data_IF_471050942172
#
_entry.id   IF_471050942172
#
_cell.length_a   1.000
_cell.length_b   1.000
_cell.length_c   1.000
_cell.angle_alpha   90.00
_cell.angle_beta   90.00
_cell.angle_gamma   90.00
#
_symmetry.space_group_name_H-M   'P 1'
#
loop_
_entity.id
_entity.type
_entity.pdbx_description
1 polymer ?
#
# COMPACT_ATOMS: atom_id res chain seq x y z
N UNK A 1 -5.42 1.15 -25.15
CA UNK A 1 -6.49 2.45 -25.81
C UNK A 1 -6.01 4.14 -26.09
N UNK A 2 -4.56 4.33 -24.57
CA UNK A 2 -4.39 5.28 -25.15
C UNK A 2 -3.76 5.44 -26.32
N UNK A 3 -2.99 5.10 -27.25
CA UNK A 3 -2.16 5.27 -28.39
C UNK A 3 -4.03 5.95 -29.91
N UNK A 4 -4.90 5.17 -29.35
CA UNK A 4 -5.72 5.71 -30.32
C UNK A 4 -6.05 6.95 -29.52
N UNK A 5 -6.61 7.00 -28.57
CA UNK A 5 -6.80 8.43 -28.10
C UNK A 5 -6.08 9.46 -28.96
N UNK A 6 -4.49 9.52 -28.86
CA UNK A 6 -3.63 10.45 -28.81
C UNK A 6 -3.97 10.70 -30.56
N UNK A 7 -3.79 9.61 -31.06
CA UNK A 7 -3.85 9.85 -32.61
C UNK A 7 -4.95 10.60 -33.04
N UNK A 8 -6.60 10.63 -32.42
CA UNK A 8 -7.79 10.93 -32.49
C UNK A 8 -7.44 12.40 -32.35
N UNK A 9 -6.67 13.05 -30.83
CA UNK A 9 -6.39 14.45 -30.46
C UNK A 9 -5.83 14.71 -31.88
N UNK A 10 -4.61 14.20 -31.93
CA UNK A 10 -3.67 15.23 -32.92
C UNK A 10 -4.73 15.31 -34.13
N UNK A 11 -5.25 14.16 -34.81
CA UNK A 11 -5.66 14.48 -35.89
C UNK A 11 -7.51 15.13 -35.80
N UNK A 12 -7.89 15.42 -34.84
CA UNK A 12 -8.71 16.43 -34.59
C UNK A 12 -7.98 18.00 -34.54
N UNK A 13 -7.18 18.31 -33.44
CA UNK A 13 -6.44 19.52 -33.53
C UNK A 13 -5.72 20.03 -34.98
N UNK A 14 -5.38 18.87 -35.77
CA UNK A 14 -4.74 19.43 -37.12
C UNK A 14 -5.79 19.65 -37.70
N UNK A 15 -6.78 18.60 -37.77
CA UNK A 15 -8.31 19.15 -38.97
C UNK A 15 -8.40 21.07 -38.83
N UNK A 16 -8.57 20.71 -37.19
CA UNK A 16 -9.55 22.26 -36.75
C UNK A 16 -7.96 23.52 -37.26
N UNK A 17 -6.88 23.19 -37.08
CA UNK A 17 -6.20 24.12 -37.51
C UNK A 17 -6.41 24.61 -39.22
N UNK A 18 -6.21 23.22 -39.89
CA UNK A 18 -6.19 23.43 -41.15
C UNK A 18 -7.40 24.44 -41.60
N UNK A 19 -8.74 24.34 -40.49
CA UNK A 19 -9.88 24.57 -41.07
C UNK A 19 -9.80 26.03 -40.69
N UNK A 20 -9.13 26.25 -39.58
CA UNK A 20 -8.25 28.19 -38.91
C UNK A 20 -7.49 29.01 -40.03
N UNK A 21 -6.53 27.49 -41.11
CA UNK A 21 -5.74 28.15 -41.49
C UNK A 21 -5.98 28.94 -42.91
N UNK A 22 -7.05 28.02 -43.50
CA UNK A 22 -7.76 28.75 -45.05
C UNK A 22 -8.48 30.35 -44.59
N UNK A 23 -8.83 30.03 -43.87
CA UNK A 23 -9.57 31.92 -43.95
C UNK A 23 -8.46 32.57 -43.64
N UNK A 24 -7.27 32.13 -42.47
CA UNK A 24 -6.40 32.88 -41.98
C UNK A 24 -5.27 33.45 -43.15
N UNK A 25 -4.87 32.17 -44.67
CA UNK A 25 -4.22 32.93 -45.46
C UNK A 25 -4.78 33.89 -46.00
N UNK A 26 -6.22 34.11 -46.16
CA UNK A 26 -6.80 34.68 -47.88
C UNK A 26 -7.14 36.15 -46.12
N UNK A 27 -6.63 36.42 -45.23
CA UNK A 27 -7.22 37.56 -44.29
C UNK A 27 -6.41 38.47 -44.39
N UNK A 28 -6.57 39.89 -44.79
CA UNK A 28 -5.71 40.93 -44.96
C UNK A 28 -5.18 41.95 -43.77
N UNK A 29 -6.26 41.40 -42.68
CA UNK A 29 -6.47 42.07 -41.13
C UNK A 29 -5.46 41.49 -40.39
N UNK A 30 -4.40 42.37 -40.12
CA UNK A 30 -3.47 42.09 -38.89
C UNK A 30 -3.54 41.90 -37.77
N UNK A 31 -5.36 42.25 -37.03
CA UNK A 31 -5.94 41.95 -36.20
C UNK A 31 -6.31 40.40 -36.15
N UNK A 32 -6.79 40.11 -36.96
CA UNK A 32 -7.39 38.42 -37.16
C UNK A 32 -6.31 37.56 -37.19
N UNK A 33 -5.25 37.93 -37.91
CA UNK A 33 -3.55 36.97 -37.69
C UNK A 33 -3.33 37.15 -36.63
N UNK A 34 -3.05 37.90 -35.64
CA UNK A 34 -2.53 37.98 -34.19
C UNK A 34 -3.82 36.78 -33.63
N UNK A 35 -5.46 37.16 -33.33
CA UNK A 35 -5.93 36.71 -33.02
C UNK A 35 -5.87 35.13 -32.99
N UNK A 36 -5.76 34.45 -34.32
CA UNK A 36 -5.83 33.42 -34.84
C UNK A 36 -4.48 32.94 -33.93
N UNK A 37 -3.34 33.67 -34.62
CA UNK A 37 -2.14 32.83 -33.79
C UNK A 37 -1.87 32.78 -32.78
N UNK A 38 -2.81 33.59 -31.34
CA UNK A 38 -2.91 33.24 -30.04
C UNK A 38 -3.67 31.94 -30.04
N UNK A 39 -4.16 32.05 -30.88
CA UNK A 39 -5.54 30.84 -30.93
C UNK A 39 -4.99 29.44 -30.99
N UNK A 40 -4.18 29.47 -31.81
CA UNK A 40 -3.02 28.12 -32.04
C UNK A 40 -2.31 27.91 -31.11
N UNK A 41 -1.57 29.25 -30.17
CA UNK A 41 -0.65 28.96 -29.08
C UNK A 41 -1.43 28.41 -27.99
N UNK A 42 -2.45 28.87 -27.69
CA UNK A 42 -3.13 28.55 -26.60
C UNK A 42 -3.56 26.74 -27.04
N UNK A 43 -4.04 26.33 -28.22
CA UNK A 43 -4.72 24.83 -28.63
C UNK A 43 -2.97 24.16 -28.61
N UNK A 44 -2.14 24.78 -28.86
CA UNK A 44 -0.88 24.10 -29.06
C UNK A 44 -0.32 23.77 -27.36
N UNK A 45 -0.45 24.60 -26.79
CA UNK A 45 -0.16 24.42 -25.74
C UNK A 45 -1.33 23.54 -24.27
N UNK A 46 -2.69 23.47 -24.92
CA UNK A 46 -3.47 22.92 -24.23
C UNK A 46 -3.04 20.92 -24.39
N UNK A 47 -2.85 21.19 -25.45
CA UNK A 47 -2.51 19.56 -26.56
C UNK A 47 -0.90 19.04 -25.88
N UNK A 48 0.15 20.14 -25.61
CA UNK A 48 0.94 19.62 -25.12
C UNK A 48 1.23 19.44 -23.20
N UNK A 49 -0.11 20.19 -22.84
CA UNK A 49 0.07 19.98 -21.50
C UNK A 49 -0.95 18.43 -20.78
N UNK A 50 -1.88 18.27 -21.91
CA UNK A 50 -1.98 16.79 -21.74
C UNK A 50 -1.01 15.78 -22.06
N UNK A 51 -0.19 15.66 -23.00
CA UNK A 51 0.37 14.16 -23.76
C UNK A 51 1.70 15.11 -22.58
N UNK A 52 2.44 15.91 -21.60
CA UNK A 52 2.88 15.79 -20.84
C UNK A 52 2.18 15.39 -19.47
N UNK A 53 1.10 15.79 -18.89
CA UNK A 53 0.16 15.10 -18.10
C UNK A 53 0.28 13.66 -17.89
N UNK A 54 -0.24 12.72 -19.45
CA UNK A 54 -0.24 11.85 -19.27
C UNK A 54 1.14 10.95 -19.69
N UNK A 55 1.73 11.14 -19.85
CA UNK A 55 3.61 10.47 -19.67
C UNK A 55 3.68 10.62 -18.35
N UNK A 56 3.53 11.97 -17.55
CA UNK A 56 3.50 11.86 -15.88
C UNK A 56 2.65 10.54 -15.22
N UNK A 57 1.51 10.29 -15.99
CA UNK A 57 0.11 9.38 -14.91
C UNK A 57 0.55 8.15 -15.60
N UNK A 58 1.40 7.81 -16.27
CA UNK A 58 1.75 6.34 -17.39
C UNK A 58 2.69 6.20 -16.15
N UNK A 59 3.54 7.07 -16.09
CA UNK A 59 5.09 6.68 -14.79
C UNK A 59 4.64 6.55 -13.87
N UNK A 60 3.64 7.58 -13.34
CA UNK A 60 3.04 7.47 -11.92
C UNK A 60 2.14 5.88 -11.76
N UNK A 61 1.37 5.49 -12.77
CA UNK A 61 0.95 4.47 -12.82
C UNK A 61 1.64 2.99 -13.00
N UNK A 62 2.95 3.20 -13.47
CA UNK A 62 3.83 2.10 -13.39
C UNK A 62 4.43 2.02 -12.05
N UNK A 63 4.73 3.47 -11.52
CA UNK A 63 5.48 2.69 -10.05
C UNK A 63 5.04 2.27 -8.71
N UNK A 64 2.84 2.68 -9.26
CA UNK A 64 2.02 2.62 -8.05
C UNK A 64 1.82 0.85 -8.16
N UNK A 65 2.02 0.55 -9.89
CA UNK A 65 1.89 -1.10 -9.95
C UNK A 65 2.97 -1.87 -9.50
N UNK A 66 4.03 -1.26 -9.32
CA UNK A 66 5.22 -1.93 -9.27
C UNK A 66 5.16 -1.84 -7.47
N UNK A 67 4.97 -0.97 -6.97
CA UNK A 67 4.52 -0.57 -5.06
C UNK A 67 3.57 -1.71 -4.51
N UNK A 68 2.42 -2.38 -5.41
CA UNK A 68 1.36 -3.26 -5.41
C UNK A 68 1.88 -4.54 -5.77
N UNK A 69 2.90 -4.90 -6.52
CA UNK A 69 3.43 -5.95 -6.62
C UNK A 69 4.32 -6.36 -5.72
N UNK A 70 5.31 -5.31 -4.79
CA UNK A 70 6.15 -5.75 -3.84
C UNK A 70 5.13 -5.71 -2.56
N UNK A 71 3.73 -5.12 -2.80
CA UNK A 71 2.86 -5.54 -1.04
C UNK A 71 2.33 -7.04 -1.15
N UNK A 72 2.59 -7.05 -2.09
CA UNK A 72 1.91 -8.52 -2.52
C UNK A 72 2.93 -9.21 -1.58
N UNK A 73 4.27 -9.25 -2.66
CA UNK A 73 5.37 -9.89 -1.92
C UNK A 73 5.02 -9.84 -0.79
N UNK A 74 5.59 -8.88 0.24
CA UNK A 74 5.95 -8.89 1.31
C UNK A 74 4.54 -9.78 2.31
N UNK A 75 3.48 -9.34 1.61
CA UNK A 75 2.47 -9.81 2.38
C UNK A 75 2.18 -11.49 1.92
N UNK A 76 2.70 -12.30 1.09
CA UNK A 76 3.39 -13.72 0.52
C UNK A 76 3.87 -13.87 1.66
N UNK A 77 5.29 -13.09 1.45
CA UNK A 77 6.48 -13.82 2.60
C UNK A 77 5.64 -13.92 3.95
N UNK A 78 5.29 -13.00 4.44
CA UNK A 78 4.75 -13.09 6.04
C UNK A 78 4.04 -14.03 6.10
N UNK A 79 2.83 -14.75 5.54
CA UNK A 79 1.87 -15.38 5.39
C UNK A 79 2.55 -16.89 5.51
N UNK A 80 3.80 -17.06 4.47
CA UNK A 80 4.85 -18.22 4.40
C UNK A 80 5.35 -17.84 6.01
N UNK A 81 5.88 -17.18 6.57
CA UNK A 81 6.96 -16.91 7.75
C UNK A 81 5.81 -17.46 9.47
N UNK A 82 4.71 -17.11 9.25
CA UNK A 82 3.98 -17.54 10.59
C UNK A 82 4.05 -19.24 10.76
N UNK A 83 4.43 -19.89 9.64
CA UNK A 83 4.37 -21.06 10.06
C UNK A 83 5.72 -21.47 11.27
N UNK A 84 6.45 -20.55 11.08
CA UNK A 84 7.68 -20.41 12.02
C UNK A 84 8.07 -19.75 13.52
N UNK A 85 6.66 -18.82 13.25
CA UNK A 85 6.48 -18.19 14.63
C UNK A 85 5.48 -18.54 15.98
N UNK A 86 6.43 -19.31 16.58
CA UNK A 86 5.74 -20.63 17.78
C UNK A 86 4.72 -20.44 18.01
N UNK A 87 3.51 -20.68 16.75
CA UNK A 87 2.50 -21.11 16.57
C UNK A 87 2.58 -22.39 16.24
N UNK A 88 2.41 -23.36 16.91
CA UNK A 88 2.11 -24.93 16.69
C UNK A 88 0.78 -25.39 16.01
N UNK A 89 -0.17 -24.58 16.14
CA UNK A 89 -1.50 -25.08 15.79
C UNK A 89 -2.14 -24.76 14.66
N UNK A 90 -1.84 -25.91 13.71
CA UNK A 90 -2.40 -25.16 12.39
C UNK A 90 -3.80 -24.99 11.98
N UNK A 91 -4.59 -25.68 13.40
CA UNK A 91 -5.81 -25.29 12.97
C UNK A 91 -6.30 -23.78 13.37
N UNK A 92 -5.92 -23.02 13.96
CA UNK A 92 -5.34 -21.54 14.20
C UNK A 92 -5.95 -20.67 12.72
N UNK A 93 -7.03 -20.45 12.86
CA UNK A 93 -7.64 -19.45 12.39
C UNK A 93 -7.05 -17.97 12.32
N UNK A 94 -6.81 -17.38 11.18
CA UNK A 94 -6.39 -16.21 10.93
C UNK A 94 -7.55 -15.12 10.87
N UNK A 95 -7.40 -14.14 11.48
CA UNK A 95 -8.33 -12.93 11.26
C UNK A 95 -7.42 -11.05 10.56
N UNK A 96 -7.49 -11.05 9.64
CA UNK A 96 -6.87 -9.30 9.16
C UNK A 96 -7.83 -8.84 9.47
N UNK A 97 -7.43 -7.67 10.14
CA UNK A 97 -7.52 -5.91 10.22
C UNK A 97 -6.92 -5.04 9.13
N UNK A 98 -7.89 -4.49 8.48
CA UNK A 98 -7.86 -3.94 7.49
C UNK A 98 -8.37 -2.23 7.55
N UNK A 99 -7.56 -1.12 6.81
CA UNK A 99 -7.95 -0.12 6.86
C UNK A 99 -9.41 0.12 6.31
N UNK A 100 -10.32 1.37 7.09
CA UNK A 100 -11.19 1.79 6.57
C UNK A 100 -11.57 2.10 4.89
N UNK A 101 -12.81 1.82 4.54
CA UNK A 101 -12.65 1.64 2.59
C UNK A 101 -12.64 2.40 2.57
N UNK A 102 -13.20 4.05 2.87
CA UNK A 102 -12.94 5.30 2.20
C UNK A 102 -11.92 6.16 2.68
N UNK A 103 -10.87 5.55 3.24
CA UNK A 103 -10.15 6.53 3.93
C UNK A 103 -9.17 7.42 2.94
N UNK A 104 -8.64 8.11 2.77
CA UNK A 104 -6.96 8.76 2.22
C UNK A 104 -6.23 8.52 2.84
N UNK A 105 -5.86 7.44 3.35
CA UNK A 105 -4.32 7.21 3.93
C UNK A 105 -3.26 6.21 3.03
N UNK A 106 -2.03 6.70 2.53
CA UNK A 106 -1.68 6.53 1.71
C UNK A 106 -1.17 4.77 1.83
N UNK A 107 -1.58 4.52 3.04
CA UNK A 107 -1.39 2.54 2.64
C UNK A 107 -3.05 2.03 2.76
N UNK A 108 -3.88 2.63 2.83
CA UNK A 108 -4.89 1.85 2.13
C UNK A 108 -5.42 1.81 0.89
N UNK A 109 -4.43 2.31 -0.16
CA UNK A 109 -4.09 2.09 -1.28
C UNK A 109 -3.73 1.10 -2.46
N UNK A 110 -2.82 0.01 -0.81
CA UNK A 110 -2.33 -1.38 -1.24
C UNK A 110 -2.50 -2.25 -0.31
N UNK A 111 -3.83 -2.37 0.73
CA UNK A 111 -3.89 -3.07 1.76
C UNK A 111 -4.65 -4.38 0.81
N UNK A 112 -5.39 -4.11 -0.24
CA UNK A 112 -5.83 -5.30 -1.40
C UNK A 112 -4.74 -5.95 -1.57
N UNK A 113 -3.71 -5.67 -1.86
CA UNK A 113 -2.30 -6.42 -2.39
C UNK A 113 -1.64 -7.19 -1.65
N UNK A 114 -1.54 -6.78 -0.28
CA UNK A 114 -0.91 -7.14 0.90
C UNK A 114 -1.72 -8.14 1.24
N UNK A 115 -3.26 -8.35 1.11
CA UNK A 115 -4.46 -9.28 1.49
C UNK A 115 -4.35 -10.03 0.67
N UNK A 116 -3.87 -9.93 -0.57
CA UNK A 116 -3.67 -10.95 -1.83
C UNK A 116 -2.84 -11.99 -1.56
N UNK A 117 -1.62 -11.40 -1.25
CA UNK A 117 -0.36 -11.55 -0.70
C UNK A 117 -0.73 -12.84 0.37
N UNK A 118 -0.83 -12.63 1.31
CA UNK A 118 -1.43 -12.86 2.73
C UNK A 118 -2.25 -14.27 2.44
N UNK A 119 -3.41 -14.04 1.92
CA UNK A 119 -4.09 -15.52 1.56
C UNK A 119 -3.10 -16.28 0.77
N UNK A 120 -2.42 -16.28 -0.64
CA UNK A 120 -1.42 -17.02 -0.82
C UNK A 120 -0.37 -17.81 -0.01
N UNK A 121 0.45 -17.29 1.13
CA UNK A 121 1.28 -17.35 1.79
C UNK A 121 0.56 -17.92 3.14
N UNK A 122 -0.74 -17.75 3.63
CA UNK A 122 -1.13 -18.39 4.64
C UNK A 122 -1.66 -19.44 4.14
N UNK A 123 -2.40 -19.66 2.99
CA UNK A 123 -2.83 -20.95 2.49
C UNK A 123 -1.33 -21.93 2.29
N UNK A 124 -0.20 -21.62 1.64
CA UNK A 124 0.52 -22.63 1.07
C UNK A 124 1.35 -22.90 3.12
N UNK A 125 1.61 -21.94 3.97
CA UNK A 125 1.66 -22.30 5.34
C UNK A 125 0.83 -23.19 6.03
N UNK A 126 -0.08 -23.54 5.54
CA UNK A 126 -1.73 -24.33 5.85
C UNK A 126 -2.63 -23.68 7.14
N UNK A 127 -2.25 -22.60 6.90
CA UNK A 127 -3.37 -21.97 8.07
C UNK A 127 -4.83 -21.61 7.28
N UNK A 128 -5.80 -21.51 8.56
CA UNK A 128 -7.23 -21.47 7.97
C UNK A 128 -7.21 -20.14 7.92
N UNK A 129 -7.57 -19.08 6.67
CA UNK A 129 -8.11 -17.56 6.81
C UNK A 129 -10.04 -17.71 7.16
N UNK A 130 -9.95 -16.97 8.37
CA UNK A 130 -11.69 -16.83 8.81
C UNK A 130 -12.08 -15.56 8.36
N UNK A 131 -11.61 -14.44 8.17
CA UNK A 131 -12.47 -12.84 7.99
C UNK A 131 -11.51 -11.82 8.00
N UNK A 132 -11.89 -10.98 7.09
CA UNK A 132 -11.21 -9.53 6.91
C UNK A 132 -12.10 -8.41 7.49
N UNK A 133 -12.17 -7.82 8.66
CA UNK A 133 -12.63 -6.79 9.06
C UNK A 133 -11.73 -5.34 9.38
N UNK A 134 -12.85 -4.37 8.97
CA UNK A 134 -12.33 -3.00 8.77
C UNK A 134 -12.67 -2.19 9.56
N UNK A 135 -11.71 -1.42 9.90
CA UNK A 135 -12.10 -0.23 11.04
C UNK A 135 -13.11 0.20 10.68
N UNK A 136 -13.64 0.68 11.68
CA UNK A 136 -14.51 1.63 11.33
C UNK A 136 -14.08 3.46 11.62
N UNK A 137 -14.44 4.13 10.81
CA UNK A 137 -13.42 5.18 11.03
C UNK A 137 -14.10 5.94 11.86
N UNK A 138 -13.08 6.20 12.80
CA UNK A 138 -13.31 7.44 14.11
C UNK A 138 -14.41 8.77 13.71
N UNK A 139 -14.83 9.03 14.60
CA UNK A 139 -15.75 10.62 13.68
C UNK A 139 -15.35 11.78 14.29
N UNK A 140 -14.43 11.75 15.57
CA UNK A 140 -13.23 12.39 15.46
C UNK A 140 -11.94 12.05 14.83
N UNK A 141 -11.63 13.25 14.03
CA UNK A 141 -10.39 12.97 12.65
C UNK A 141 -8.86 12.22 13.41
N UNK A 142 -8.97 11.98 14.75
CA UNK A 142 -8.05 10.37 15.12
C UNK A 142 -8.11 9.71 13.78
N UNK A 143 -7.10 9.62 13.26
CA UNK A 143 -7.44 8.64 12.06
C UNK A 143 -6.51 7.11 12.92
N UNK A 144 -6.43 6.87 14.02
CA UNK A 144 -5.79 5.98 14.72
C UNK A 144 -6.89 4.52 15.05
N UNK A 145 -7.02 4.01 15.00
CA UNK A 145 -6.88 2.35 15.63
C UNK A 145 -7.50 2.57 17.16
N UNK A 146 -8.57 3.12 17.60
CA UNK A 146 -9.18 2.82 19.21
C UNK A 146 -9.25 1.40 19.96
N UNK A 147 -8.41 0.91 21.40
CA UNK A 147 -8.14 0.61 22.04
C UNK A 147 -9.63 -0.69 21.89
N UNK A 148 -10.60 0.29 22.06
CA UNK A 148 -11.91 -0.61 22.37
C UNK A 148 -12.58 -0.86 20.52
N UNK A 149 -12.38 -0.09 19.54
CA UNK A 149 -12.88 -0.84 18.42
C UNK A 149 -11.68 -2.12 18.41
N UNK A 150 -10.74 -2.38 18.20
CA UNK A 150 -9.49 -3.33 18.21
C UNK A 150 -10.29 -4.69 18.83
N UNK A 151 -10.57 -4.29 20.56
CA UNK A 151 -10.77 -5.57 21.48
C UNK A 151 -12.56 -6.21 20.54
N UNK A 152 -13.70 -4.77 19.87
CA UNK A 152 -14.46 -5.28 19.52
C UNK A 152 -14.95 -6.24 18.33
N UNK A 153 -13.35 -5.93 17.64
CA UNK A 153 -13.27 -6.52 16.29
C UNK A 153 -12.77 -8.06 16.33
N UNK A 154 -11.73 -8.00 17.57
CA UNK A 154 -11.32 -9.34 17.88
C UNK A 154 -12.35 -10.24 18.78
N UNK A 155 -13.07 -9.35 19.29
CA UNK A 155 -14.59 -10.63 20.19
C UNK A 155 -15.49 -10.66 19.51
N UNK A 156 -15.54 -10.11 17.98
CA UNK A 156 -16.46 -11.03 16.94
C UNK A 156 -15.77 -12.42 16.33
N UNK A 157 -14.69 -12.61 16.67
CA UNK A 157 -14.00 -14.04 16.31
C UNK A 157 -13.46 -14.39 17.50
N UNK A 158 -14.06 -15.26 18.55
CA UNK A 158 -13.07 -15.95 19.37
C UNK A 158 -12.66 -16.86 19.08
N UNK A 159 -12.36 -17.67 18.52
CA UNK A 159 -12.15 -18.95 17.53
C UNK A 159 -10.73 -18.81 16.62
N UNK A 160 -10.06 -17.44 16.84
CA UNK A 160 -9.08 -16.82 15.83
C UNK A 160 -7.76 -16.86 16.72
N UNK A 161 -6.92 -17.71 16.52
CA UNK A 161 -5.61 -17.51 17.21
C UNK A 161 -4.38 -16.47 16.59
N UNK A 162 -4.71 -15.80 15.58
CA UNK A 162 -4.22 -15.44 14.94
C UNK A 162 -4.57 -13.88 14.56
N UNK A 163 -4.20 -12.76 14.36
CA UNK A 163 -4.85 -11.45 14.41
C UNK A 163 -3.57 -10.83 13.42
N UNK A 164 -3.46 -10.38 12.28
CA UNK A 164 -2.98 -9.63 11.68
C UNK A 164 -3.28 -8.38 11.32
N UNK A 165 -3.11 -7.09 11.85
CA UNK A 165 -2.91 -5.87 11.70
C UNK A 165 -2.30 -4.95 10.90
N UNK A 166 -2.94 -4.14 9.33
CA UNK A 166 -2.36 -3.34 8.60
C UNK A 166 -2.40 -2.50 9.01
N UNK A 167 -2.94 -2.04 9.94
CA UNK A 167 -3.56 -0.76 10.66
C UNK A 167 -2.41 -0.07 11.97
N UNK A 168 -1.71 -1.39 12.29
CA UNK A 168 -1.12 -0.94 13.04
C UNK A 168 -1.92 -1.53 15.01
N UNK A 169 -0.72 -0.94 15.66
CA UNK A 169 -1.87 -1.07 17.19
C UNK A 169 -2.34 -0.20 17.12
N UNK A 170 -3.13 -0.04 18.41
CA UNK A 170 -4.42 0.90 18.92
C UNK A 170 -3.45 2.08 19.13
N UNK A 171 -3.76 3.75 19.89
CA UNK A 171 -3.24 4.47 20.40
C UNK A 171 -2.92 4.20 21.41
N UNK A 172 -3.76 3.38 22.35
CA UNK A 172 -3.89 3.07 23.52
C UNK A 172 -3.50 1.26 24.08
N UNK A 173 -2.75 1.20 23.97
CA UNK A 173 -2.44 0.15 24.00
C UNK A 173 -1.99 -1.11 25.89
N UNK A 174 -2.44 0.10 26.90
CA UNK A 174 -2.54 -0.19 27.90
C UNK A 174 -4.05 -0.95 28.47
N UNK A 175 -4.96 0.05 27.09
CA UNK A 175 -6.28 -0.45 27.83
C UNK A 175 -7.69 -1.25 26.84
N UNK A 176 -6.55 -2.12 25.93
CA UNK A 176 -6.99 -3.19 25.32
C UNK A 176 -6.95 -4.68 26.36
N UNK A 177 -8.15 -5.28 26.00
CA UNK A 177 -8.71 -5.77 27.52
C UNK A 177 -8.28 -7.47 26.94
N UNK A 178 -8.35 -7.63 25.63
CA UNK A 178 -8.18 -9.17 25.20
C UNK A 178 -7.00 -9.58 25.43
N UNK A 179 -5.69 -8.48 25.87
CA UNK A 179 -4.67 -9.11 26.35
C UNK A 179 -4.36 -9.93 27.73
N UNK A 180 -5.60 -9.73 28.22
CA UNK A 180 -5.96 -10.19 29.97
C UNK A 180 -6.95 -11.57 29.94
N UNK A 181 -7.40 -12.14 28.36
CA UNK A 181 -7.96 -12.95 27.97
C UNK A 181 -6.99 -14.35 28.56
N UNK A 182 -7.75 -15.34 29.01
CA UNK A 182 -6.83 -16.91 29.05
C UNK A 182 -6.08 -17.02 27.76
N UNK A 183 -6.33 -17.51 26.74
CA UNK A 183 -5.78 -17.08 25.46
C UNK A 183 -6.33 -16.29 24.80
N UNK A 184 -5.26 -15.16 24.76
CA UNK A 184 -5.45 -14.08 23.58
C UNK A 184 -5.23 -14.60 22.48
N UNK A 185 -5.73 -14.07 21.23
CA UNK A 185 -4.68 -14.54 19.90
C UNK A 185 -3.63 -13.27 19.80
N UNK A 186 -2.57 -14.09 18.70
CA UNK A 186 -1.37 -13.42 18.61
C UNK A 186 -1.36 -12.17 18.01
N UNK A 187 -0.72 -11.36 18.06
CA UNK A 187 -0.42 -10.65 17.09
C UNK A 187 0.65 -10.56 15.70
N UNK A 188 -0.14 -9.85 14.73
CA UNK A 188 1.33 -9.67 13.77
C UNK A 188 1.10 -8.46 12.97
N UNK A 189 2.10 -7.60 13.07
CA UNK A 189 1.87 -6.07 12.14
C UNK A 189 2.65 -6.32 10.69
N UNK A 190 1.58 -5.90 10.05
CA UNK A 190 2.07 -5.02 8.81
C UNK A 190 2.32 -4.02 8.40
N UNK A 191 2.98 -3.13 8.47
CA UNK A 191 3.66 -1.95 8.72
C UNK A 191 3.32 -1.40 10.04
N UNK A 192 2.64 0.15 9.93
CA UNK A 192 2.50 0.82 11.40
C UNK A 192 3.61 1.33 11.47
N UNK A 193 3.20 2.15 13.35
CA UNK A 193 4.45 2.96 13.70
C UNK A 193 5.18 1.82 14.62
N UNK A 194 6.40 1.33 14.88
CA UNK A 194 6.96 0.52 15.05
C UNK A 194 7.74 0.73 16.69
N UNK A 195 7.24 2.07 17.10
CA UNK A 195 7.55 2.48 18.38
C UNK A 195 6.85 1.82 19.29
N UNK A 196 7.62 1.58 20.58
CA UNK A 196 6.97 0.47 21.46
C UNK A 196 7.14 -0.88 20.91
N UNK A 197 7.33 -1.22 19.74
CA UNK A 197 7.57 -2.48 19.22
C UNK A 197 8.10 -3.99 19.83
N UNK A 198 9.25 -3.11 20.10
CA UNK A 198 10.35 -3.71 21.24
C UNK A 198 9.68 -4.65 22.64
N UNK A 199 9.22 -3.83 23.01
CA UNK A 199 8.50 -4.39 24.44
C UNK A 199 7.15 -5.12 24.26
N UNK A 200 6.47 -5.15 23.26
CA UNK A 200 5.34 -5.79 22.53
C UNK A 200 5.70 -7.46 22.00
N UNK A 201 6.96 -7.60 20.87
CA UNK A 201 7.59 -8.64 21.46
C UNK A 201 7.86 -9.05 22.16
N UNK A 202 8.91 -8.59 23.33
CA UNK A 202 9.27 -9.42 24.37
C UNK A 202 8.43 -9.97 25.16
N UNK A 203 7.12 -9.02 25.44
CA UNK A 203 6.22 -9.56 26.00
C UNK A 203 5.15 -10.65 25.39
N UNK A 204 5.83 -10.81 24.13
CA UNK A 204 4.84 -11.92 23.25
C UNK A 204 3.54 -11.53 23.03
N UNK A 205 3.19 -10.48 23.24
CA UNK A 205 2.09 -9.65 22.53
C UNK A 205 1.99 -9.52 20.91
N UNK A 206 3.28 -9.56 20.45
CA UNK A 206 3.27 -9.53 19.53
C UNK A 206 4.29 -10.57 19.07
N UNK A 207 4.19 -11.18 17.40
CA UNK A 207 4.92 -12.34 17.48
C UNK A 207 6.16 -11.89 16.51
N UNK A 208 5.33 -11.48 15.13
CA UNK A 208 5.98 -10.58 14.41
C UNK A 208 5.53 -9.66 13.82
N UNK A 209 6.35 -8.58 12.97
CA UNK A 209 6.48 -7.50 12.50
C UNK A 209 6.87 -6.74 11.22
N UNK A 210 6.18 -6.48 10.00
CA UNK A 210 7.18 -6.41 8.53
C UNK A 210 7.24 -4.82 8.92
N UNK A 211 7.73 -4.15 8.40
CA UNK A 211 8.42 -2.77 7.58
C UNK A 211 9.51 -2.74 6.63
N UNK A 212 9.44 -1.86 6.02
CA UNK A 212 10.28 -1.42 5.09
C UNK A 212 11.56 -1.02 5.50
N UNK A 213 12.49 -1.35 4.98
CA UNK A 213 13.72 -1.26 4.84
C UNK A 213 14.25 0.27 4.78
N UNK A 214 15.12 1.15 5.53
CA UNK A 214 15.19 2.52 5.58
C UNK A 214 15.58 2.64 4.06
N UNK A 215 15.53 3.44 3.31
CA UNK A 215 16.23 3.69 2.09
C UNK A 215 15.65 2.89 0.96
N UNK A 216 14.76 1.57 0.95
CA UNK A 216 14.40 0.81 -0.15
C UNK A 216 13.93 1.49 -1.47
N UNK A 217 14.20 0.93 -2.22
CA UNK A 217 13.54 1.56 -3.36
C UNK A 217 12.65 0.60 -4.42
N UNK A 218 11.79 1.36 -5.13
CA UNK A 218 10.15 0.18 -5.78
C UNK A 218 10.45 0.45 -7.16
N UNK A 219 11.25 0.71 -7.18
CA UNK A 219 11.46 1.20 -8.83
C UNK A 219 11.71 0.11 -9.80
N UNK A 220 12.34 -1.16 -9.47
CA UNK A 220 12.30 -2.34 -9.91
C UNK A 220 11.01 -3.26 -10.16
N UNK A 221 10.78 -3.84 -10.66
CA UNK A 221 9.89 -4.93 -10.52
C UNK A 221 10.41 -6.12 -9.37
N UNK A 222 9.88 -6.71 -8.77
CA UNK A 222 10.11 -7.23 -7.69
C UNK A 222 10.92 -8.90 -8.81
N UNK A 223 10.01 -8.99 -9.71
CA UNK A 223 10.43 -10.37 -10.44
C UNK A 223 11.61 -9.77 -11.29
N UNK A 224 12.88 -9.86 -11.36
CA UNK A 224 14.14 -10.44 -11.69
C UNK A 224 13.91 -11.45 -11.59
N UNK A 225 13.96 -12.03 -12.69
CA UNK A 225 14.39 -13.54 -13.34
C UNK A 225 15.64 -14.31 -12.89
N UNK A 226 16.51 -13.36 -11.86
CA UNK A 226 17.81 -13.23 -11.37
C UNK A 226 17.58 -13.85 -9.58
N UNK A 227 16.66 -12.87 -9.16
CA UNK A 227 16.50 -13.08 -8.19
C UNK A 227 15.36 -14.06 -7.10
N UNK A 228 15.87 -14.47 -6.16
CA UNK A 228 14.84 -15.34 -5.46
C UNK A 228 13.68 -14.20 -4.43
N UNK A 229 12.34 -15.06 -4.17
CA UNK A 229 11.74 -13.56 -3.85
C UNK A 229 11.84 -13.74 -2.23
N UNK A 230 12.83 -14.50 -1.72
CA UNK A 230 13.39 -14.10 -0.36
C UNK A 230 14.10 -13.02 -0.53
N UNK A 231 15.22 -13.32 -1.74
CA UNK A 231 16.46 -11.88 -1.51
C UNK A 231 15.35 -10.60 -2.08
N UNK A 232 14.77 -10.44 -2.83
CA UNK A 232 13.67 -9.39 -3.13
C UNK A 232 13.27 -8.98 -1.96
N UNK A 233 12.48 -9.49 -1.16
CA UNK A 233 12.00 -9.48 0.41
C UNK A 233 12.78 -8.80 0.74
N UNK A 234 14.39 -9.27 1.32
CA UNK A 234 15.28 -8.70 2.65
C UNK A 234 15.71 -7.53 1.67
N UNK A 235 16.11 -7.02 0.44
CA UNK A 235 16.38 -5.41 -0.06
C UNK A 235 15.03 -4.67 0.20
N UNK A 236 14.19 -4.64 0.25
CA UNK A 236 12.76 -3.83 0.52
C UNK A 236 12.26 -3.50 1.93
N UNK A 237 11.98 -5.00 2.36
CA UNK A 237 11.39 -5.16 4.32
C UNK A 237 12.38 -5.87 4.85
N UNK A 238 11.95 -5.42 6.21
CA UNK A 238 12.27 -5.99 7.75
C UNK A 238 11.44 -7.19 8.52
N UNK A 239 11.67 -7.87 8.35
CA UNK A 239 10.86 -9.12 8.99
C UNK A 239 11.44 -9.17 10.66
N UNK A 240 10.71 -8.33 11.60
CA UNK A 240 11.22 -8.09 12.79
C UNK A 240 10.38 -8.89 13.86
N UNK A 241 11.11 -10.03 14.94
CA UNK A 241 10.82 -10.59 15.40
C UNK A 241 11.66 -10.51 16.67
N UNK A 242 11.28 -11.62 17.97
CA UNK A 242 11.87 -10.87 19.42
C UNK A 242 12.94 -11.64 19.28
N UNK A 243 13.72 -12.37 18.03
CA UNK A 243 14.95 -13.00 17.84
C UNK A 243 16.01 -11.83 17.13
N UNK A 244 15.55 -11.23 16.76
CA UNK A 244 16.47 -10.08 15.83
C UNK A 244 15.99 -8.57 16.00
N UNK A 245 14.84 -8.06 17.18
CA UNK A 245 14.76 -6.99 16.99
C UNK A 245 15.72 -5.85 17.87
N UNK A 246 16.64 -6.61 18.78
CA UNK A 246 17.69 -5.90 18.90
C UNK A 246 18.97 -5.14 18.07
N UNK A 247 19.29 -6.49 17.03
CA UNK A 247 19.88 -6.66 16.53
C UNK A 247 19.80 -5.16 15.20
N UNK A 248 18.05 -5.07 14.92
CA UNK A 248 17.25 -4.21 13.85
C UNK A 248 17.32 -3.03 14.49
N UNK A 249 17.24 -3.08 15.80
CA UNK A 249 17.16 -1.26 16.52
C UNK A 249 18.46 -0.57 16.66
N UNK A 250 19.63 -1.61 16.89
CA UNK A 250 20.80 -0.95 16.66
C UNK A 250 21.17 -0.49 15.34
N UNK A 251 20.87 -1.24 14.33
CA UNK A 251 21.19 -1.01 12.93
C UNK A 251 20.00 0.51 12.45
N UNK A 252 18.96 0.10 13.02
CA UNK A 252 18.04 1.65 12.37
C UNK A 252 16.91 2.08 13.67
N UNK A 253 17.92 2.76 14.31
CA UNK A 253 17.39 3.10 15.97
C UNK A 253 16.19 4.07 15.51
N UNK A 254 15.62 4.44 14.43
CA UNK A 254 15.02 5.85 13.54
C UNK A 254 13.51 4.76 13.85
N UNK A 255 13.82 3.79 13.17
CA UNK A 255 12.11 2.90 13.38
C UNK A 255 12.09 2.86 14.38
N UNK A 256 12.46 2.62 15.56
CA UNK A 256 11.64 2.39 17.32
C UNK A 256 11.19 3.81 18.21
N UNK A 257 11.54 5.00 17.53
CA UNK A 257 11.67 6.23 18.27
C UNK A 257 10.44 7.06 18.14
#
# INVERSE_FOLDING_TARGET
MSNLYYFMLLTTTFALLLIVYIPFRKSQSIFFRGFVGLLCVIILSLVGYDIVRSIFATKEQGVQKKHKEYMQLAGEILGKQLRYAEVEDPRIKVLIIDFPEKSRIPRAGVSKSVISGLEKGLKAAGFSFKAIERVEPSKTNDYWLSANEFDRIIRKHPDVGIVISLVGLPKDLRSVEFWNDENPPRLVLFGGNLKNIDQALRYKVVVAAITFLPGANFWEKPNSDIKSQAQIFNEHFLYITAKNVDDINDEFPILFK
#
